data_IF_719339092364
#
_entry.id   IF_719339092364
#
_cell.length_a   1.000
_cell.length_b   1.000
_cell.length_c   1.000
_cell.angle_alpha   90.00
_cell.angle_beta   90.00
_cell.angle_gamma   90.00
#
_symmetry.space_group_name_H-M   'P 1'
#
loop_
_entity.id
_entity.type
_entity.pdbx_description
1 polymer ?
#
# COMPACT_ATOMS: atom_id res chain seq x y z
N UNK A 1 -9.82 -0.71 32.55
CA UNK A 1 -10.62 0.00 31.63
C UNK A 1 -10.27 0.82 30.44
N UNK A 2 -9.95 -0.51 29.47
CA UNK A 2 -8.85 0.52 28.74
C UNK A 2 -9.67 1.58 28.05
N UNK A 3 -8.88 2.36 27.71
CA UNK A 3 -9.41 3.71 26.56
C UNK A 3 -9.72 3.48 25.33
N UNK A 4 -10.75 2.96 24.63
CA UNK A 4 -10.70 2.59 23.29
C UNK A 4 -10.10 3.73 22.66
N UNK A 5 -8.80 3.09 21.49
CA UNK A 5 -8.39 3.94 20.82
C UNK A 5 -9.03 4.90 19.71
N UNK A 6 -10.29 5.90 19.56
CA UNK A 6 -10.66 6.17 18.55
C UNK A 6 -10.13 6.77 17.50
N UNK A 7 -8.75 6.48 17.67
CA UNK A 7 -8.08 7.41 16.48
C UNK A 7 -8.25 6.41 14.86
N UNK A 8 -8.76 5.21 14.74
CA UNK A 8 -9.01 4.33 13.69
C UNK A 8 -10.35 5.02 13.23
N UNK A 9 -11.51 5.38 14.50
CA UNK A 9 -12.92 5.92 14.02
C UNK A 9 -12.57 7.07 13.00
N UNK A 10 -11.86 7.70 13.66
CA UNK A 10 -11.66 9.36 13.39
C UNK A 10 -11.07 9.22 12.07
N UNK A 11 -10.26 8.06 11.33
CA UNK A 11 -9.73 7.87 10.36
C UNK A 11 -10.16 6.98 8.78
N UNK A 12 -11.52 6.53 9.62
CA UNK A 12 -12.28 5.89 9.00
C UNK A 12 -13.20 6.73 7.37
N UNK A 13 -13.44 8.01 7.69
CA UNK A 13 -13.56 9.17 6.92
C UNK A 13 -13.34 9.16 5.48
N UNK A 14 -11.52 9.48 5.97
CA UNK A 14 -10.50 9.84 5.52
C UNK A 14 -10.09 8.63 4.50
N UNK A 15 -10.30 7.20 4.72
CA UNK A 15 -10.25 5.88 4.26
C UNK A 15 -11.45 5.85 3.00
N UNK A 16 -12.34 5.83 3.37
CA UNK A 16 -13.86 5.90 2.55
C UNK A 16 -13.99 7.18 1.19
N UNK A 17 -13.19 8.36 1.87
CA UNK A 17 -13.36 9.75 0.64
C UNK A 17 -12.06 8.96 -0.43
N UNK A 18 -10.77 8.16 0.10
CA UNK A 18 -10.02 7.85 -0.46
C UNK A 18 -9.86 6.55 -1.87
N UNK A 19 -11.44 6.02 -1.54
CA UNK A 19 -11.87 4.99 -2.55
C UNK A 19 -11.84 5.46 -3.74
N UNK A 20 -10.89 4.87 -4.75
CA UNK A 20 -11.20 4.97 -6.23
C UNK A 20 -9.83 5.95 -6.61
N UNK A 21 -9.29 6.28 -5.53
CA UNK A 21 -8.00 7.23 -5.73
C UNK A 21 -6.58 6.65 -5.33
N UNK A 22 -5.46 6.94 -6.49
CA UNK A 22 -4.16 6.38 -6.78
C UNK A 22 -3.84 5.99 -5.26
N UNK A 23 -3.91 7.04 -4.06
CA UNK A 23 -3.37 6.53 -2.59
C UNK A 23 -3.97 6.29 -1.64
N UNK A 24 -4.98 5.31 -2.67
CA UNK A 24 -6.08 4.59 -1.52
C UNK A 24 -5.10 3.91 -0.63
N UNK A 25 -4.48 2.78 -0.90
CA UNK A 25 -3.37 2.33 0.23
C UNK A 25 -2.62 2.74 1.32
N UNK A 26 -1.90 4.04 0.27
CA UNK A 26 -1.11 4.70 1.37
C UNK A 26 -2.30 5.60 2.33
N UNK A 27 -3.46 5.65 2.40
CA UNK A 27 -4.46 5.93 3.28
C UNK A 27 -4.93 5.07 3.88
N UNK A 28 -4.94 4.18 4.06
CA UNK A 28 -5.25 2.67 4.31
C UNK A 28 -3.68 2.98 5.25
N UNK A 29 -2.46 2.36 4.97
CA UNK A 29 -1.36 2.48 5.84
C UNK A 29 -1.32 3.43 6.70
N UNK A 30 -1.94 5.02 6.32
CA UNK A 30 -2.14 6.34 7.36
C UNK A 30 -2.96 5.93 8.47
N UNK A 31 -4.34 5.13 8.33
CA UNK A 31 -5.38 5.11 8.91
C UNK A 31 -4.69 3.33 10.48
N UNK A 32 -3.97 2.96 10.08
CA UNK A 32 -3.18 1.94 10.49
C UNK A 32 -1.95 2.48 11.59
N UNK A 33 -1.46 3.50 10.97
CA UNK A 33 -0.28 4.18 11.73
C UNK A 33 -0.73 5.38 13.23
N UNK A 34 -1.83 5.36 12.60
CA UNK A 34 -2.53 6.16 13.73
C UNK A 34 -3.51 6.00 14.89
N UNK A 35 -3.00 4.40 14.94
CA UNK A 35 -3.54 3.40 15.86
C UNK A 35 -2.40 3.00 16.64
N UNK A 36 -1.96 3.61 18.25
CA UNK A 36 -0.84 3.40 18.64
C UNK A 36 -0.23 2.00 19.42
N UNK A 37 -1.28 1.00 19.06
CA UNK A 37 -0.83 -0.33 19.38
C UNK A 37 0.23 -1.21 18.29
N UNK A 38 -0.68 -0.50 17.22
CA UNK A 38 0.29 -1.03 15.54
C UNK A 38 1.31 -0.04 16.10
N UNK A 39 2.56 -1.38 15.65
CA UNK A 39 3.90 -1.30 15.51
C UNK A 39 4.83 -1.37 13.99
N UNK A 40 4.00 -2.32 13.18
CA UNK A 40 4.54 -2.52 12.01
C UNK A 40 3.04 -2.48 11.00
N UNK A 41 3.21 -2.18 10.16
CA UNK A 41 2.02 -2.35 8.91
C UNK A 41 2.20 -2.65 7.68
N UNK A 42 2.04 -3.50 6.61
CA UNK A 42 2.11 -3.10 5.41
C UNK A 42 0.82 -4.05 4.63
N UNK A 43 0.71 -3.40 3.51
CA UNK A 43 -0.39 -4.01 2.63
C UNK A 43 -0.15 -4.68 1.73
N UNK A 44 -0.35 -5.86 1.32
CA UNK A 44 0.46 -6.96 0.01
C UNK A 44 -0.56 -7.19 -0.98
N UNK A 45 -0.41 -6.89 -1.96
CA UNK A 45 -1.40 -7.84 -3.41
C UNK A 45 -0.74 -8.88 -3.22
N UNK A 46 -1.48 -10.28 -3.61
CA UNK A 46 -1.10 -11.50 -3.62
C UNK A 46 -2.13 -11.78 -4.93
N UNK A 47 -1.16 -11.60 -6.85
CA UNK A 47 -1.74 -12.40 -7.58
C UNK A 47 -1.88 -13.89 -7.39
N UNK A 48 -3.31 -14.54 -7.75
CA UNK A 48 -2.97 -15.75 -8.00
C UNK A 48 -2.05 -16.40 -8.90
N UNK A 49 -1.48 -15.82 -10.04
CA UNK A 49 -1.06 -16.26 -11.05
C UNK A 49 0.77 -15.46 -10.93
N UNK A 50 1.15 -14.89 -9.95
CA UNK A 50 2.04 -13.70 -9.85
C UNK A 50 2.74 -13.49 -8.74
N UNK A 51 3.56 -13.68 -8.54
CA UNK A 51 4.68 -12.66 -7.03
C UNK A 51 3.57 -11.64 -6.65
N UNK A 52 3.71 -11.68 -4.98
CA UNK A 52 3.62 -10.52 -3.87
C UNK A 52 3.88 -9.02 -4.99
N UNK A 53 2.98 -8.15 -4.64
CA UNK A 53 3.50 -6.49 -5.01
C UNK A 53 2.93 -6.12 -3.65
N UNK A 54 4.02 -5.21 -3.11
CA UNK A 54 3.94 -4.22 -1.76
C UNK A 54 3.25 -3.31 -2.52
N UNK A 55 1.87 -2.58 -1.88
CA UNK A 55 0.76 -1.34 -2.28
C UNK A 55 0.80 -0.57 -1.54
N UNK A 56 1.43 -0.56 0.11
CA UNK A 56 1.93 0.49 1.36
C UNK A 56 2.56 -0.23 2.49
N UNK A 57 2.66 0.51 3.57
CA UNK A 57 3.39 0.25 4.08
C UNK A 57 4.74 1.20 4.90
N UNK A 58 5.20 0.71 6.07
CA UNK A 58 6.38 1.10 6.86
C UNK A 58 7.54 0.84 5.87
N UNK A 59 8.13 1.97 5.37
CA UNK A 59 9.21 1.30 4.39
C UNK A 59 10.27 0.49 5.14
N UNK A 60 10.45 -0.60 4.14
CA UNK A 60 12.12 -1.04 4.01
C UNK A 60 12.08 -1.55 2.29
N UNK A 61 12.92 -1.01 1.87
CA UNK A 61 12.83 -1.61 0.43
C UNK A 61 13.55 -2.70 -0.11
N UNK A 62 15.01 -3.13 0.89
CA UNK A 62 14.96 -4.05 1.03
C UNK A 62 14.52 -5.37 1.15
N UNK A 63 13.90 -5.28 2.25
CA UNK A 63 13.25 -6.47 2.76
C UNK A 63 11.92 -6.36 1.89
N UNK A 64 11.42 -5.74 1.80
CA UNK A 64 9.59 -5.31 0.65
C UNK A 64 10.56 -6.04 -0.63
N UNK A 65 11.34 -6.19 -1.14
CA UNK A 65 11.96 -6.51 -2.62
C UNK A 65 11.87 -7.94 -2.06
N UNK A 66 12.79 -8.26 -1.08
CA UNK A 66 13.34 -9.68 -0.97
C UNK A 66 12.21 -10.64 -0.52
N UNK A 67 11.23 -10.00 0.41
CA UNK A 67 9.80 -10.68 0.70
C UNK A 67 9.48 -10.71 -0.24
N UNK A 68 8.81 -9.70 -1.36
CA UNK A 68 8.00 -9.75 -3.04
C UNK A 68 8.81 -11.05 -3.88
N UNK A 69 10.04 -10.99 -3.97
CA UNK A 69 10.98 -11.99 -4.96
C UNK A 69 10.67 -13.29 -4.69
N UNK A 70 10.93 -13.80 -3.02
CA UNK A 70 11.29 -14.55 -2.54
C UNK A 70 11.07 -15.60 -1.42
N UNK A 71 10.66 -14.29 -0.47
CA UNK A 71 10.51 -15.30 1.04
C UNK A 71 9.15 -15.45 0.92
N UNK A 72 8.04 -15.14 0.23
CA UNK A 72 6.26 -15.46 0.53
C UNK A 72 6.07 -16.34 0.10
N UNK A 73 6.86 -17.62 -0.49
CA UNK A 73 7.03 -18.82 -0.81
C UNK A 73 7.35 -19.52 0.31
N UNK A 74 7.50 -18.90 1.51
CA UNK A 74 7.92 -20.15 2.59
C UNK A 74 7.18 -19.37 3.62
N UNK A 75 6.31 -18.42 3.45
CA UNK A 75 5.14 -17.63 4.52
C UNK A 75 4.09 -18.85 4.80
N UNK A 76 3.50 -19.20 6.23
CA UNK A 76 2.61 -19.61 6.24
C UNK A 76 1.31 -19.07 6.01
N UNK A 77 1.42 -17.72 5.90
CA UNK A 77 0.04 -16.67 5.47
C UNK A 77 -0.08 -17.15 3.93
N UNK A 78 0.76 -17.35 3.19
CA UNK A 78 0.80 -17.34 1.50
C UNK A 78 0.28 -18.92 1.63
N UNK A 79 0.68 -20.07 2.14
CA UNK A 79 -0.42 -21.12 2.43
C UNK A 79 -2.02 -20.74 2.88
N UNK A 80 -2.26 -19.92 3.54
CA UNK A 80 -3.29 -20.03 4.10
C UNK A 80 -4.16 -19.14 2.46
N UNK A 81 -3.93 -18.12 2.20
CA UNK A 81 -4.42 -17.69 1.15
C UNK A 81 -4.65 -18.24 -0.16
N UNK A 82 -3.67 -19.28 -0.68
CA UNK A 82 -3.68 -20.05 -1.71
C UNK A 82 -5.07 -21.26 -1.68
N UNK A 83 -4.89 -21.71 -0.13
CA UNK A 83 -5.81 -22.56 0.54
C UNK A 83 -7.63 -22.27 0.52
N UNK A 84 -7.13 -20.62 -0.28
CA UNK A 84 -9.00 -20.14 -0.11
C UNK A 84 -9.71 -20.46 1.45
N UNK A 85 -8.93 -20.49 2.35
CA UNK A 85 -9.56 -21.02 3.74
C UNK A 85 -10.25 -19.17 4.10
N UNK A 86 -11.40 -19.35 4.10
CA UNK A 86 -12.37 -18.26 3.99
C UNK A 86 -12.23 -17.75 5.58
N UNK A 87 -11.10 -17.55 5.61
CA UNK A 87 -10.66 -16.47 7.37
C UNK A 87 -10.19 -14.83 6.81
N UNK A 88 -11.03 -14.13 7.60
CA UNK A 88 -10.75 -12.73 7.24
C UNK A 88 -9.78 -12.34 7.95
N UNK A 89 -9.67 -12.90 9.01
CA UNK A 89 -8.51 -12.06 10.33
C UNK A 89 -7.61 -13.05 10.32
N UNK A 90 -6.37 -13.62 10.52
CA UNK A 90 -5.58 -14.61 10.91
C UNK A 90 -4.30 -14.18 11.56
N UNK A 91 -4.06 -14.77 12.58
CA UNK A 91 -2.64 -14.73 13.46
C UNK A 91 -1.32 -15.37 13.26
N UNK A 92 -0.46 -15.15 13.23
CA UNK A 92 0.70 -16.09 12.98
C UNK A 92 0.62 -17.26 14.39
N UNK A 93 0.60 -17.05 14.91
CA UNK A 93 0.04 -18.64 15.99
C UNK A 93 -0.51 -19.18 15.78
N UNK A 94 -1.40 -18.70 15.18
CA UNK A 94 -2.82 -19.45 14.87
C UNK A 94 -2.78 -20.96 13.50
N UNK A 95 -1.94 -20.14 12.75
CA UNK A 95 -1.12 -21.03 11.25
C UNK A 95 -0.04 -21.63 11.46
N UNK A 96 0.51 -21.24 12.45
CA UNK A 96 2.33 -21.66 12.70
C UNK A 96 2.32 -23.23 13.66
N UNK A 97 3.22 -24.26 13.22
CA UNK A 97 3.59 -25.28 13.86
C UNK A 97 4.70 -24.77 15.07
N UNK A 98 4.63 -26.16 15.88
CA UNK A 98 5.83 -25.73 17.04
C UNK A 98 7.60 -25.56 16.65
N UNK A 99 7.40 -25.73 15.37
CA UNK A 99 8.81 -25.45 14.67
C UNK A 99 9.05 -24.68 13.65
N UNK A 100 7.83 -23.39 14.05
CA UNK A 100 8.15 -22.35 12.77
C UNK A 100 9.78 -21.91 13.24
N UNK A 101 9.77 -21.97 14.85
CA UNK A 101 11.51 -20.98 14.89
C UNK A 101 12.41 -21.87 14.24
N UNK A 102 12.42 -23.14 14.18
CA UNK A 102 13.18 -24.06 13.77
C UNK A 102 13.35 -23.94 11.93
N UNK A 103 12.02 -23.30 11.50
CA UNK A 103 11.80 -23.23 9.76
C UNK A 103 12.39 -22.19 8.92
N UNK A 104 13.26 -22.62 8.06
CA UNK A 104 13.71 -22.17 6.72
C UNK A 104 13.67 -20.97 7.15
N UNK A 105 11.90 -20.33 6.71
CA UNK A 105 11.49 -19.51 6.61
C UNK A 105 12.06 -18.20 7.69
N UNK A 106 11.92 -18.75 8.40
CA UNK A 106 12.59 -18.05 10.00
C UNK A 106 13.36 -17.73 10.50
N UNK A 107 14.96 -18.83 9.94
CA UNK A 107 15.93 -18.45 9.95
C UNK A 107 16.20 -17.27 8.70
N UNK A 108 16.00 -17.47 7.57
CA UNK A 108 16.04 -16.37 6.69
C UNK A 108 15.51 -15.57 6.57
N UNK A 109 14.33 -15.31 6.82
CA UNK A 109 13.90 -14.34 6.48
C UNK A 109 13.12 -13.60 8.06
N UNK A 110 12.02 -14.19 8.68
CA UNK A 110 11.41 -13.97 9.71
C UNK A 110 12.06 -13.12 10.65
N UNK A 111 13.29 -13.71 11.20
CA UNK A 111 14.04 -13.45 12.52
C UNK A 111 14.72 -12.27 12.19
N UNK A 112 15.28 -11.52 10.76
CA UNK A 112 15.71 -10.77 10.67
C UNK A 112 14.81 -9.71 10.34
N UNK A 113 13.93 -9.67 9.87
CA UNK A 113 12.98 -8.28 10.16
C UNK A 113 12.77 -7.80 11.58
N UNK A 114 12.42 -8.90 12.65
CA UNK A 114 12.08 -8.47 13.80
C UNK A 114 10.63 -7.97 13.99
N UNK A 115 9.79 -8.96 13.12
CA UNK A 115 8.54 -8.59 13.58
C UNK A 115 8.14 -10.14 14.42
N UNK A 116 7.00 -9.87 15.05
CA UNK A 116 6.44 -10.64 16.45
C UNK A 116 5.06 -10.11 16.36
N UNK A 117 4.10 -10.71 17.35
CA UNK A 117 2.77 -10.82 17.41
C UNK A 117 2.12 -10.41 16.15
N UNK A 118 2.36 -10.95 14.69
CA UNK A 118 1.46 -10.56 13.81
C UNK A 118 0.15 -10.75 13.44
N UNK A 119 -0.53 -10.43 12.53
CA UNK A 119 -1.90 -10.80 12.22
C UNK A 119 -1.93 -10.07 11.19
N UNK A 120 -2.30 -10.91 10.19
CA UNK A 120 -3.15 -10.80 9.07
C UNK A 120 -4.82 -10.60 8.39
N UNK A 121 -5.09 -9.48 8.15
CA UNK A 121 -6.98 -9.03 7.46
C UNK A 121 -6.42 -9.54 6.13
N UNK A 122 -7.15 -10.76 5.95
CA UNK A 122 -7.30 -11.29 4.09
C UNK A 122 -8.47 -10.74 3.90
N UNK A 123 -8.45 -10.21 2.26
CA UNK A 123 -9.52 -9.34 1.51
C UNK A 123 -9.51 -10.01 0.23
N UNK A 124 -10.13 -11.24 0.22
CA UNK A 124 -10.29 -11.53 -1.14
C UNK A 124 -11.36 -10.93 -1.95
N UNK A 125 -10.89 -10.59 -3.34
CA UNK A 125 -11.60 -9.83 -4.20
C UNK A 125 -12.57 -10.56 -5.33
N UNK A 126 -12.21 -11.59 -5.70
CA UNK A 126 -12.05 -12.41 -6.47
C UNK A 126 -11.67 -13.77 -6.57
N UNK A 127 -11.19 -14.62 -7.38
CA UNK A 127 -10.72 -16.03 -7.46
C UNK A 127 -9.45 -15.91 -7.83
N UNK A 128 -8.79 -14.89 -8.21
CA UNK A 128 -7.57 -14.15 -9.11
C UNK A 128 -6.60 -13.49 -8.52
N UNK A 129 -7.08 -12.41 -6.81
CA UNK A 129 -6.88 -11.92 -6.37
C UNK A 129 -7.07 -11.60 -4.87
N UNK A 130 -6.36 -11.57 -4.05
CA UNK A 130 -6.42 -11.36 -2.83
C UNK A 130 -5.60 -9.78 -1.71
N UNK A 131 -6.06 -9.07 -1.26
CA UNK A 131 -5.61 -8.29 -0.74
C UNK A 131 -5.00 -8.62 0.98
N UNK A 132 -4.25 -8.38 1.34
CA UNK A 132 -3.56 -8.59 2.71
C UNK A 132 -3.17 -7.42 3.62
N UNK A 133 -3.43 -7.09 4.90
CA UNK A 133 -3.21 -6.11 5.32
C UNK A 133 -2.46 -6.59 6.36
N UNK A 134 -1.15 -6.50 6.56
CA UNK A 134 0.06 -7.62 8.01
C UNK A 134 0.19 -6.37 8.63
N UNK A 135 -0.03 -6.71 10.02
CA UNK A 135 0.83 -5.76 10.85
C UNK A 135 1.03 -6.22 12.47
N UNK A 136 1.87 -6.02 13.00
CA UNK A 136 1.96 -6.06 13.97
C UNK A 136 1.67 -5.55 15.46
N UNK A 137 1.81 -6.05 16.99
CA UNK A 137 1.88 -5.14 18.00
C UNK A 137 2.81 -5.76 19.20
N UNK A 138 3.99 -4.93 19.46
CA UNK A 138 4.95 -5.13 20.03
C UNK A 138 4.65 -5.03 21.90
N UNK A 139 3.76 -3.67 22.02
CA UNK A 139 3.33 -3.97 23.48
C UNK A 139 2.23 -3.86 23.80
N UNK A 140 1.35 -5.12 23.37
CA UNK A 140 0.20 -5.11 23.44
C UNK A 140 -0.07 -6.85 22.82
N UNK A 141 -0.58 -7.67 23.36
CA UNK A 141 -1.01 -8.68 22.82
C UNK A 141 -1.92 -8.79 21.40
N UNK A 142 -1.63 -9.53 20.55
CA UNK A 142 -2.52 -9.29 18.99
C UNK A 142 -4.14 -9.38 19.15
N UNK A 143 -4.33 -10.21 19.84
CA UNK A 143 -5.70 -10.53 19.94
C UNK A 143 -6.38 -10.07 20.96
N UNK A 144 -5.98 -8.57 21.57
CA UNK A 144 -6.30 -7.68 21.84
C UNK A 144 -6.72 -6.56 20.85
N UNK A 145 -5.50 -6.04 20.39
CA UNK A 145 -5.38 -5.31 19.01
C UNK A 145 -6.67 -5.59 17.53
N UNK A 146 -6.96 -7.14 17.54
CA UNK A 146 -7.13 -7.61 17.11
C UNK A 146 -9.18 -7.45 17.12
N UNK A 147 -8.87 -7.21 18.74
CA UNK A 147 -10.76 -7.28 18.97
C UNK A 147 -10.68 -5.79 18.96
N UNK A 148 -10.13 -4.44 19.27
CA UNK A 148 -9.89 -3.46 18.94
C UNK A 148 -10.38 -3.13 17.03
N UNK A 149 -9.51 -3.65 16.73
CA UNK A 149 -10.09 -3.50 14.99
C UNK A 149 -11.10 -4.27 14.52
N UNK A 150 -11.99 -5.09 14.98
CA UNK A 150 -12.89 -6.06 15.23
C UNK A 150 -14.24 -5.06 14.50
N UNK A 151 -14.33 -4.19 15.08
CA UNK A 151 -15.70 -3.47 14.73
C UNK A 151 -15.55 -2.35 13.32
N UNK A 152 -14.21 -2.34 12.84
CA UNK A 152 -13.85 -1.51 11.45
C UNK A 152 -13.27 -2.79 10.72
N UNK A 153 -13.78 -3.73 10.91
CA UNK A 153 -13.09 -4.83 9.50
C UNK A 153 -13.79 -5.28 8.44
N UNK A 154 -15.38 -5.13 8.63
CA UNK A 154 -15.87 -4.95 6.97
C UNK A 154 -16.13 -3.79 6.55
N UNK A 155 -15.96 -2.66 7.22
CA UNK A 155 -15.64 -1.63 6.79
C UNK A 155 -14.45 -1.61 6.07
N UNK A 156 -13.35 -1.53 6.73
CA UNK A 156 -12.09 -1.57 5.83
C UNK A 156 -12.67 -2.69 4.43
N UNK A 157 -12.56 -3.61 4.65
CA UNK A 157 -12.90 -4.76 4.04
C UNK A 157 -13.77 -4.16 2.67
N UNK A 158 -14.77 -3.86 2.72
CA UNK A 158 -15.94 -3.09 2.14
C UNK A 158 -14.86 -1.72 1.24
N UNK A 159 -14.05 -1.43 1.74
CA UNK A 159 -13.69 -0.09 1.27
C UNK A 159 -12.74 -0.76 0.22
N UNK A 160 -11.47 -1.58 0.47
CA UNK A 160 -11.15 -2.57 -0.25
C UNK A 160 -11.74 -3.04 -1.41
N UNK A 161 -12.99 -3.45 -0.99
CA UNK A 161 -13.10 -4.47 -2.53
C UNK A 161 -13.88 -3.46 -3.39
N UNK A 162 -14.41 -2.09 -2.57
CA UNK A 162 -15.10 -0.94 -3.51
C UNK A 162 -13.97 -0.23 -4.32
N UNK A 163 -13.11 -0.23 -3.74
CA UNK A 163 -11.43 0.29 -4.54
C UNK A 163 -11.05 -0.26 -5.80
N UNK A 164 -10.88 -1.54 -5.44
CA UNK A 164 -10.48 -2.71 -6.47
C UNK A 164 -11.42 -2.42 -7.04
N UNK A 165 -12.95 -2.64 -7.40
CA UNK A 165 -13.60 -3.01 -8.23
C UNK A 165 -13.96 -1.69 -8.94
N UNK A 166 -13.42 -0.10 -8.86
CA UNK A 166 -13.79 1.03 -9.35
C UNK A 166 -12.29 1.23 -10.43
N UNK A 167 -11.09 -0.07 -9.83
CA UNK A 167 -9.73 0.42 -10.53
C UNK A 167 -10.09 -0.49 -11.85
N UNK A 168 -10.36 -1.86 -11.61
CA UNK A 168 -11.09 -2.86 -12.99
C UNK A 168 -12.36 -2.34 -13.66
N UNK A 169 -12.86 -1.15 -13.39
CA UNK A 169 -13.70 -0.60 -14.59
C UNK A 169 -13.06 0.50 -15.31
N UNK A 170 -12.18 1.45 -14.31
CA UNK A 170 -11.26 2.59 -15.16
C UNK A 170 -10.71 1.57 -16.39
N UNK A 171 -9.71 0.15 -15.69
CA UNK A 171 -8.91 -0.34 -16.25
C UNK A 171 -9.14 -0.64 -18.36
N UNK A 172 -10.77 -1.57 -17.70
CA UNK A 172 -11.62 -1.63 -18.60
C UNK A 172 -12.37 -0.67 -20.03
N UNK A 173 -12.44 0.52 -19.34
CA UNK A 173 -12.21 1.62 -20.24
C UNK A 173 -11.18 2.27 -21.43
N UNK A 174 -9.84 2.19 -20.87
CA UNK A 174 -8.89 2.70 -21.41
C UNK A 174 -8.36 1.82 -22.44
N UNK A 175 -8.87 0.50 -22.39
CA UNK A 175 -9.02 -0.77 -23.76
C UNK A 175 -9.59 -0.47 -24.67
N UNK A 176 -10.07 0.86 -25.12
CA UNK A 176 -11.02 0.91 -26.10
C UNK A 176 -10.97 2.45 -27.06
N UNK A 177 -10.46 3.50 -26.25
CA UNK A 177 -9.88 4.40 -27.32
C UNK A 177 -8.31 5.16 -26.71
N UNK A 178 -7.54 4.42 -26.71
CA UNK A 178 -5.97 4.45 -27.20
C UNK A 178 -5.15 3.33 -27.42
N UNK A 179 -4.34 3.71 -28.95
CA UNK A 179 -3.85 2.63 -29.08
C UNK A 179 -2.67 2.21 -28.20
N UNK A 180 -2.28 0.95 -27.40
CA UNK A 180 -1.62 0.49 -26.88
C UNK A 180 -0.34 1.53 -27.20
N UNK A 181 0.15 1.86 -25.86
CA UNK A 181 1.12 1.98 -25.24
C UNK A 181 1.93 0.36 -25.09
N UNK A 182 2.13 -0.37 -26.39
CA UNK A 182 3.61 -1.62 -26.09
C UNK A 182 4.07 -1.52 -24.53
N UNK A 183 4.06 -2.02 -24.00
CA UNK A 183 4.94 -1.89 -22.90
C UNK A 183 6.76 -2.58 -23.83
N UNK A 184 7.15 -1.81 -24.40
CA UNK A 184 8.48 -1.94 -24.38
C UNK A 184 9.02 -1.59 -22.89
N UNK A 185 10.02 -2.61 -22.23
CA UNK A 185 10.22 -2.58 -21.77
C UNK A 185 12.13 -1.50 -21.51
N UNK A 186 11.77 -0.65 -21.07
CA UNK A 186 12.67 0.43 -21.29
C UNK A 186 12.89 0.41 -19.57
N UNK A 187 14.41 -0.02 -18.99
CA UNK A 187 15.04 0.40 -17.74
C UNK A 187 14.19 1.62 -17.23
N UNK A 188 13.10 1.80 -16.69
CA UNK A 188 12.54 2.61 -15.60
C UNK A 188 13.21 3.16 -14.41
N UNK A 189 13.55 4.00 -13.93
CA UNK A 189 14.30 4.35 -12.68
C UNK A 189 13.10 4.02 -11.79
N UNK A 190 14.11 3.63 -10.55
CA UNK A 190 12.98 3.75 -9.48
C UNK A 190 12.30 4.86 -8.81
N UNK A 191 12.45 5.87 -9.28
CA UNK A 191 11.68 7.07 -9.16
C UNK A 191 10.23 7.20 -9.93
N UNK A 192 10.47 6.44 -11.61
CA UNK A 192 9.15 6.17 -12.33
C UNK A 192 8.35 5.30 -11.45
N UNK A 193 9.22 3.87 -10.98
CA UNK A 193 8.02 3.01 -10.60
C UNK A 193 7.29 3.77 -9.71
N UNK A 194 8.11 4.15 -8.27
CA UNK A 194 7.58 4.63 -7.20
C UNK A 194 6.13 5.77 -7.78
N UNK A 195 6.64 6.62 -9.06
CA UNK A 195 5.46 7.34 -9.60
C UNK A 195 4.24 6.80 -10.15
N UNK A 196 4.46 5.60 -10.69
CA UNK A 196 3.52 4.78 -11.31
C UNK A 196 2.04 4.00 -10.21
N UNK A 197 3.11 3.96 -9.20
CA UNK A 197 2.56 3.10 -8.00
C UNK A 197 0.95 4.10 -7.89
N UNK A 198 1.48 5.76 -7.72
CA UNK A 198 0.46 6.87 -7.53
C UNK A 198 -0.33 6.97 -8.88
N UNK A 199 -0.49 6.46 -9.77
CA UNK A 199 -1.41 6.60 -10.80
C UNK A 199 -0.44 8.18 -11.54
N UNK A 200 0.31 8.57 -10.94
CA UNK A 200 0.99 9.93 -12.05
C UNK A 200 1.12 9.99 -13.63
N UNK A 201 -0.01 10.59 -13.84
CA UNK A 201 0.69 10.68 -16.15
C UNK A 201 1.70 11.36 -16.36
N UNK A 202 2.14 11.26 -17.67
CA UNK A 202 3.06 11.41 -18.11
C UNK A 202 3.39 12.95 -17.89
N UNK A 203 2.85 14.07 -17.64
CA UNK A 203 2.79 15.38 -17.45
C UNK A 203 3.03 15.47 -16.32
N UNK A 204 2.15 14.85 -14.91
CA UNK A 204 2.47 14.95 -13.46
C UNK A 204 3.82 14.74 -13.32
N UNK A 205 4.03 13.68 -13.87
CA UNK A 205 5.67 13.07 -13.82
C UNK A 205 7.11 13.87 -14.37
N UNK A 206 6.49 14.37 -15.52
CA UNK A 206 7.50 15.42 -15.61
C UNK A 206 7.81 16.85 -14.78
N UNK A 207 6.21 16.74 -14.51
CA UNK A 207 6.34 18.40 -12.69
C UNK A 207 6.86 18.10 -11.93
N UNK A 208 6.87 16.73 -11.64
CA UNK A 208 7.23 16.13 -10.14
C UNK A 208 8.93 16.07 -10.31
N UNK A 209 9.86 15.30 -11.35
CA UNK A 209 10.70 15.99 -11.85
C UNK A 209 11.35 17.52 -11.51
N UNK A 210 10.96 18.41 -12.59
CA UNK A 210 10.91 19.87 -12.11
C UNK A 210 10.74 20.08 -10.65
N UNK A 211 9.84 19.87 -10.24
CA UNK A 211 10.03 20.45 -8.65
C UNK A 211 11.04 19.70 -7.93
N UNK A 212 11.36 18.80 -8.14
CA UNK A 212 12.91 17.81 -7.28
C UNK A 212 14.51 18.40 -7.63
N UNK A 213 13.87 19.40 -8.99
CA UNK A 213 15.35 20.71 -9.45
C UNK A 213 15.55 21.39 -8.64
N UNK A 214 14.06 21.42 -7.67
CA UNK A 214 14.03 23.09 -7.10
C UNK A 214 13.50 24.19 -8.14
N UNK A 215 12.85 23.81 -9.25
CA UNK A 215 12.00 24.78 -10.24
C UNK A 215 10.88 25.56 -9.59
N UNK A 216 10.74 26.82 -9.61
CA UNK A 216 9.67 27.01 -9.41
C UNK A 216 8.49 27.19 -10.17
N UNK A 217 7.42 27.39 -9.92
CA UNK A 217 5.91 27.18 -10.91
C UNK A 217 6.40 27.95 -12.25
N UNK A 218 6.67 29.21 -12.34
CA UNK A 218 6.40 30.09 -13.40
C UNK A 218 8.05 29.65 -14.48
N UNK A 219 8.82 29.23 -14.18
CA UNK A 219 10.17 28.24 -14.66
C UNK A 219 9.64 26.75 -14.86
N UNK A 220 8.58 25.92 -14.45
CA UNK A 220 8.04 25.19 -14.49
C UNK A 220 6.70 25.41 -15.91
N UNK A 221 5.75 26.32 -15.65
CA UNK A 221 5.08 26.77 -16.95
C UNK A 221 5.95 27.48 -17.80
N UNK A 222 7.36 27.81 -18.06
CA UNK A 222 7.57 28.02 -19.55
C UNK A 222 8.39 26.76 -19.92
N UNK A 223 8.96 26.05 -19.27
CA UNK A 223 9.20 24.51 -19.58
C UNK A 223 8.03 23.93 -20.39
N UNK A 224 7.02 23.47 -20.04
CA UNK A 224 5.83 23.01 -19.93
C UNK A 224 5.10 23.73 -21.05
N UNK A 225 5.73 24.68 -21.65
CA UNK A 225 4.66 25.61 -22.31
C UNK A 225 2.91 25.43 -22.06
N UNK A 226 3.17 25.43 -21.02
CA UNK A 226 1.70 26.17 -19.91
C UNK A 226 1.57 27.32 -19.18
N UNK A 227 0.48 27.48 -18.69
CA UNK A 227 0.27 28.90 -17.77
C UNK A 227 0.43 28.17 -16.33
N UNK A 228 1.14 29.12 -15.05
CA UNK A 228 1.61 29.28 -14.04
C UNK A 228 0.44 28.33 -13.48
N UNK A 229 -1.11 29.00 -13.60
CA UNK A 229 -2.28 28.34 -13.21
C UNK A 229 -2.54 26.43 -13.30
N UNK A 230 -1.85 26.52 -14.23
CA UNK A 230 -1.94 25.17 -14.83
C UNK A 230 -1.38 24.02 -14.02
N UNK A 231 0.23 24.48 -14.07
CA UNK A 231 1.19 24.11 -13.58
C UNK A 231 0.42 24.48 -11.80
N UNK A 232 -0.12 24.85 -11.06
CA UNK A 232 -0.99 25.53 -9.73
C UNK A 232 -1.47 24.08 -9.62
N UNK A 233 -2.82 23.91 -10.50
CA UNK A 233 -3.26 22.83 -11.04
C UNK A 233 -2.75 21.32 -10.90
N UNK A 234 -1.97 21.31 -11.43
CA UNK A 234 -0.73 20.09 -11.71
C UNK A 234 -0.28 19.47 -10.11
N UNK A 235 0.01 20.66 -9.52
CA UNK A 235 0.67 19.98 -8.02
C UNK A 235 -0.35 19.78 -7.24
N UNK A 236 -1.49 20.20 -7.17
CA UNK A 236 -2.54 20.41 -6.64
C UNK A 236 -3.26 18.74 -6.90
N UNK A 237 -3.07 18.44 -8.21
CA UNK A 237 -3.37 16.80 -8.33
C UNK A 237 -2.10 15.82 -8.38
N UNK A 238 -1.02 16.33 -8.30
CA UNK A 238 0.22 15.30 -7.57
C UNK A 238 0.05 15.20 -6.00
N UNK A 239 0.05 16.41 -5.23
CA UNK A 239 -0.05 16.18 -3.89
C UNK A 239 -1.25 15.68 -3.62
N UNK A 240 -2.49 15.36 -4.14
CA UNK A 240 -3.63 14.40 -3.79
C UNK A 240 -3.50 13.47 -3.85
N UNK A 241 -2.99 12.93 -5.07
CA UNK A 241 -2.38 11.60 -5.53
C UNK A 241 -1.25 10.80 -5.04
N UNK A 242 -0.05 11.72 -4.24
CA UNK A 242 0.61 11.30 -3.19
C UNK A 242 0.15 11.37 -2.00
N UNK A 243 -0.93 11.61 -1.67
CA UNK A 243 -1.54 11.56 -0.10
C UNK A 243 -0.42 12.93 0.31
N UNK A 244 -0.09 13.72 0.32
CA UNK A 244 0.75 14.63 0.67
C UNK A 244 0.34 16.22 0.96
N UNK A 245 0.37 17.14 1.35
CA UNK A 245 0.10 18.79 1.21
C UNK A 245 1.07 19.48 1.05
N UNK A 246 2.10 19.62 1.35
CA UNK A 246 3.56 20.19 1.11
C UNK A 246 4.33 19.82 -0.29
N UNK A 247 4.86 20.94 -0.87
CA UNK A 247 6.55 20.62 -1.37
C UNK A 247 7.49 19.78 -0.89
N UNK A 248 7.87 20.15 0.87
CA UNK A 248 8.45 19.89 1.53
C UNK A 248 8.24 17.94 2.21
N UNK A 249 6.49 17.90 1.80
CA UNK A 249 6.62 15.97 2.26
C UNK A 249 6.48 15.46 0.77
N UNK A 250 6.49 16.25 -0.68
CA UNK A 250 7.09 15.87 -1.71
C UNK A 250 8.78 15.35 -1.45
N UNK A 251 9.66 16.55 -0.86
CA UNK A 251 11.19 15.93 -1.25
C UNK A 251 11.57 14.86 -0.47
N UNK A 252 10.35 14.81 0.97
CA UNK A 252 11.03 13.99 1.48
C UNK A 252 9.97 12.72 1.29
N UNK A 253 9.18 12.38 0.55
CA UNK A 253 8.94 11.44 -0.47
C UNK A 253 9.94 10.55 -1.37
N UNK A 254 10.49 11.43 -2.02
CA UNK A 254 11.55 11.24 -2.88
C UNK A 254 12.76 11.03 -2.88
N UNK A 255 13.48 11.38 -1.81
CA UNK A 255 14.63 11.93 -1.34
C UNK A 255 15.36 11.11 -0.02
N UNK A 256 14.27 10.58 0.98
CA UNK A 256 14.39 9.57 2.07
C UNK A 256 13.86 8.55 1.85
#
# INVERSE_FOLDING_TARGET
MTIMDNSLFQSVPELIGAIGEPCFYSQVGVCFSKISTVSNFKVFSYPKADKPALLAGFKDPELDQLYCDFAYQLDPFYDVINQHQNKALVTLDSITRHDFESSAYYDRFYHKIGWKNEANLIVSLNDERTICLAYTADKTPIHQLNSELRPYLESIKSAIQKHEALLSTILTIDDDHHPSITHQSTNLTAQERFMDQFGLTKREKEVVRYILQGLASASIAEKCFVSEGTIKNHRKNIYRKLCIHSQRDLFRKFLN
#
